data_IF_607755494901
#
_entry.id   IF_607755494901
#
_cell.length_a   1.000
_cell.length_b   1.000
_cell.length_c   1.000
_cell.angle_alpha   90.00
_cell.angle_beta   90.00
_cell.angle_gamma   90.00
#
_symmetry.space_group_name_H-M   'P 1'
#
loop_
_entity.id
_entity.type
_entity.pdbx_description
1 polymer ?
#
# COMPACT_ATOMS: atom_id res chain seq x y z
N UNK A 1 -32.43 13.14 -20.73
CA UNK A 1 -30.96 13.37 -20.27
C UNK A 1 -30.24 11.78 -20.40
N UNK A 2 -29.52 11.75 -19.97
CA UNK A 2 -28.36 10.14 -20.49
C UNK A 2 -27.77 10.15 -19.03
N UNK A 3 -28.33 10.79 -17.99
CA UNK A 3 -27.91 10.14 -16.86
C UNK A 3 -29.42 10.19 -16.17
N UNK A 4 -29.48 9.13 -14.95
CA UNK A 4 -30.90 9.18 -13.80
C UNK A 4 -30.79 10.08 -12.70
N UNK A 5 -31.63 10.97 -12.65
CA UNK A 5 -31.99 11.60 -11.11
C UNK A 5 -33.44 10.84 -10.76
N UNK A 6 -33.42 10.28 -9.37
CA UNK A 6 -34.76 10.41 -8.70
C UNK A 6 -35.43 11.30 -8.56
N UNK A 7 -36.64 11.66 -8.49
CA UNK A 7 -37.77 12.47 -8.10
C UNK A 7 -37.38 12.94 -7.26
N UNK A 8 -36.79 12.53 -5.88
CA UNK A 8 -36.88 12.90 -4.24
C UNK A 8 -35.11 13.51 -4.17
N UNK A 9 -34.46 13.32 -5.34
CA UNK A 9 -33.26 13.93 -5.38
C UNK A 9 -32.58 15.57 -5.53
N UNK A 10 -32.05 15.69 -5.09
CA UNK A 10 -31.69 17.30 -5.41
C UNK A 10 -30.69 17.43 -6.28
N UNK A 11 -30.88 17.25 -7.45
CA UNK A 11 -29.17 17.33 -8.38
C UNK A 11 -29.28 18.48 -9.00
N UNK A 12 -28.28 19.40 -8.60
CA UNK A 12 -28.27 21.49 -9.14
C UNK A 12 -26.87 21.28 -10.07
N UNK A 13 -25.91 20.33 -10.02
CA UNK A 13 -24.64 20.16 -10.88
C UNK A 13 -25.29 20.21 -12.41
N UNK A 14 -25.27 20.33 -13.39
CA UNK A 14 -25.34 20.21 -14.79
C UNK A 14 -23.86 19.27 -15.39
N UNK A 15 -22.64 18.94 -14.57
CA UNK A 15 -21.75 17.90 -15.00
C UNK A 15 -21.50 16.78 -14.63
N UNK A 16 -22.72 15.90 -14.94
CA UNK A 16 -22.89 14.77 -14.56
C UNK A 16 -22.79 13.50 -16.32
N UNK A 17 -21.69 12.68 -15.65
CA UNK A 17 -21.92 12.58 -17.12
C UNK A 17 -22.73 11.03 -17.27
N UNK A 18 -22.67 10.76 -18.52
CA UNK A 18 -24.13 9.74 -18.95
C UNK A 18 -23.91 8.31 -18.08
N UNK A 19 -25.07 7.91 -17.96
CA UNK A 19 -24.90 6.20 -17.09
C UNK A 19 -25.51 6.73 -15.97
N UNK A 20 -24.88 7.64 -15.30
CA UNK A 20 -25.03 8.05 -13.37
C UNK A 20 -26.30 7.90 -13.25
N UNK A 21 -26.48 7.25 -12.23
CA UNK A 21 -27.42 7.25 -11.74
C UNK A 21 -27.48 8.12 -10.23
N UNK A 22 -28.04 9.00 -9.47
CA UNK A 22 -28.57 9.88 -8.57
C UNK A 22 -29.80 9.20 -7.89
N UNK A 23 -29.83 8.65 -6.53
CA UNK A 23 -31.01 8.27 -5.88
C UNK A 23 -31.46 8.57 -5.29
N UNK A 24 -32.63 8.43 -3.97
CA UNK A 24 -33.54 9.48 -3.36
C UNK A 24 -32.86 9.98 -2.31
N UNK A 25 -33.09 11.50 -2.13
CA UNK A 25 -32.49 12.07 -1.08
C UNK A 25 -31.36 12.23 -0.98
N UNK A 26 -30.34 12.12 -2.32
CA UNK A 26 -28.90 12.34 -2.53
C UNK A 26 -29.39 14.08 -3.03
N UNK A 27 -28.01 14.89 -2.43
CA UNK A 27 -27.99 16.21 -2.68
C UNK A 27 -26.37 16.76 -3.28
N UNK A 28 -26.52 17.00 -4.51
CA UNK A 28 -25.54 17.38 -5.40
C UNK A 28 -25.22 18.94 -5.21
N UNK A 29 -24.80 19.37 -5.16
CA UNK A 29 -24.29 21.28 -5.45
C UNK A 29 -24.02 21.32 -6.49
N UNK A 30 -24.25 22.79 -7.07
CA UNK A 30 -23.84 23.19 -8.73
C UNK A 30 -22.43 22.75 -9.37
N UNK A 31 -21.48 23.07 -8.50
CA UNK A 31 -19.84 22.68 -8.95
C UNK A 31 -19.56 21.59 -8.77
N UNK A 32 -20.31 20.40 -8.47
CA UNK A 32 -19.88 19.01 -8.23
C UNK A 32 -19.61 18.43 -9.58
N UNK A 33 -18.38 18.01 -9.98
CA UNK A 33 -17.89 16.95 -11.32
C UNK A 33 -18.48 16.05 -11.06
N UNK A 34 -19.35 14.96 -11.86
CA UNK A 34 -19.40 13.60 -12.10
C UNK A 34 -19.23 12.80 -13.29
N UNK A 35 -18.01 11.92 -13.29
CA UNK A 35 -18.34 10.93 -14.37
C UNK A 35 -19.63 10.14 -14.99
N UNK A 36 -19.00 8.98 -15.76
CA UNK A 36 -20.00 8.32 -16.52
C UNK A 36 -20.13 7.40 -15.79
N UNK A 37 -21.24 6.57 -15.65
CA UNK A 37 -21.42 5.03 -14.98
C UNK A 37 -21.69 5.24 -13.47
N UNK A 38 -21.72 6.21 -12.71
CA UNK A 38 -21.65 6.40 -11.38
C UNK A 38 -23.14 5.84 -10.74
N UNK A 39 -22.83 5.39 -9.60
CA UNK A 39 -23.84 5.16 -8.43
C UNK A 39 -24.02 5.51 -7.43
N UNK A 40 -24.56 7.10 -7.52
CA UNK A 40 -24.71 7.70 -6.36
C UNK A 40 -25.77 7.21 -5.29
N UNK A 41 -26.33 6.46 -4.49
CA UNK A 41 -26.96 5.63 -3.69
C UNK A 41 -27.58 7.07 -2.75
N UNK A 42 -28.60 6.97 -2.17
CA UNK A 42 -29.26 7.22 -1.45
C UNK A 42 -28.44 8.20 -0.21
N UNK A 43 -29.11 9.52 0.31
CA UNK A 43 -28.64 10.29 1.49
C UNK A 43 -26.99 10.71 1.37
N UNK A 44 -26.85 10.65 0.24
CA UNK A 44 -25.56 10.98 -0.45
C UNK A 44 -25.49 12.56 -0.12
N UNK A 45 -24.42 13.32 0.30
CA UNK A 45 -24.16 15.24 -0.20
C UNK A 45 -22.92 15.30 -1.10
N UNK A 46 -22.68 16.00 -2.07
CA UNK A 46 -21.51 16.13 -2.51
C UNK A 46 -21.75 17.74 -2.56
N UNK A 47 -20.24 18.33 -2.69
CA UNK A 47 -20.36 19.75 -2.52
C UNK A 47 -19.52 20.08 -3.86
N UNK A 48 -19.56 21.69 -3.93
CA UNK A 48 -18.66 21.97 -5.23
C UNK A 48 -17.81 21.77 -6.10
N UNK A 49 -16.44 21.64 -5.04
CA UNK A 49 -15.58 21.31 -5.14
C UNK A 49 -14.74 20.22 -5.25
N UNK A 50 -15.62 19.45 -5.87
CA UNK A 50 -15.67 17.77 -5.63
C UNK A 50 -15.63 17.61 -7.44
N UNK A 51 -14.38 16.42 -7.54
CA UNK A 51 -14.65 16.03 -8.68
C UNK A 51 -14.36 14.55 -8.27
N UNK A 52 -15.53 13.55 -9.10
CA UNK A 52 -15.96 12.01 -8.81
C UNK A 52 -15.46 11.43 -10.68
N UNK A 53 -14.78 10.90 -10.98
CA UNK A 53 -14.21 9.85 -12.14
C UNK A 53 -14.98 8.82 -12.57
N UNK A 54 -15.07 8.05 -13.09
CA UNK A 54 -15.75 7.22 -13.76
C UNK A 54 -16.44 6.23 -13.67
N UNK A 55 -17.24 5.52 -13.45
CA UNK A 55 -17.66 3.97 -12.42
C UNK A 55 -17.34 4.07 -11.24
N UNK A 56 -17.58 5.13 -10.41
CA UNK A 56 -17.59 5.05 -9.17
C UNK A 56 -18.87 4.79 -8.56
N UNK A 57 -18.84 3.95 -7.73
CA UNK A 57 -20.06 3.98 -6.34
C UNK A 57 -19.62 4.38 -5.25
N UNK A 58 -20.67 5.13 -4.78
CA UNK A 58 -21.10 5.82 -3.41
C UNK A 58 -22.24 5.33 -3.35
N UNK A 59 -21.88 4.35 -1.78
CA UNK A 59 -23.37 4.25 -0.87
C UNK A 59 -24.00 5.10 -0.01
N UNK A 60 -24.60 4.84 0.35
CA UNK A 60 -25.62 5.55 1.43
C UNK A 60 -24.65 6.32 2.73
N UNK A 61 -25.60 7.62 2.78
CA UNK A 61 -24.93 7.99 3.97
C UNK A 61 -23.63 8.93 4.14
N UNK A 62 -22.56 8.64 2.74
CA UNK A 62 -21.62 9.36 2.55
C UNK A 62 -21.74 10.96 1.99
N UNK A 63 -20.95 11.78 2.54
CA UNK A 63 -20.32 13.50 2.54
C UNK A 63 -19.38 13.57 1.92
N UNK A 64 -19.44 13.84 0.63
CA UNK A 64 -17.79 14.43 0.40
C UNK A 64 -18.13 15.87 0.25
N UNK A 65 -16.78 16.46 0.97
CA UNK A 65 -16.47 17.69 1.48
C UNK A 65 -15.38 18.42 -0.37
N UNK A 66 -15.80 19.81 0.17
CA UNK A 66 -14.97 20.67 -0.89
C UNK A 66 -13.82 19.99 -0.85
N UNK A 67 -12.46 19.92 -1.70
CA UNK A 67 -11.05 19.93 -1.94
C UNK A 67 -11.28 18.01 -2.29
N UNK A 68 -12.23 17.34 -2.73
CA UNK A 68 -12.43 15.94 -2.58
C UNK A 68 -11.68 15.35 -4.46
N UNK A 69 -11.25 14.52 -4.39
CA UNK A 69 -10.75 13.43 -6.01
C UNK A 69 -11.05 12.85 -5.80
N UNK A 70 -11.96 11.74 -6.60
CA UNK A 70 -11.80 10.51 -6.42
C UNK A 70 -11.94 9.86 -7.48
N UNK A 71 -11.15 9.38 -8.11
CA UNK A 71 -10.63 8.62 -9.53
C UNK A 71 -11.51 7.59 -9.92
N UNK A 72 -11.37 6.95 -11.03
CA UNK A 72 -12.17 5.99 -11.50
C UNK A 72 -12.45 4.38 -11.14
N UNK A 73 -13.41 4.34 -10.81
CA UNK A 73 -13.51 2.67 -10.14
C UNK A 73 -13.80 2.38 -9.02
N UNK A 74 -13.58 3.63 -8.03
CA UNK A 74 -13.72 3.51 -6.76
C UNK A 74 -15.07 3.13 -6.08
N UNK A 75 -14.66 2.38 -5.07
CA UNK A 75 -16.08 2.13 -4.14
C UNK A 75 -16.09 2.68 -2.38
N UNK A 76 -16.91 3.08 -2.61
CA UNK A 76 -16.79 4.15 -0.83
C UNK A 76 -18.09 3.75 -0.87
N UNK A 77 -18.08 2.72 0.88
CA UNK A 77 -18.66 1.84 1.68
C UNK A 77 -19.70 2.61 1.80
N UNK A 78 -21.08 2.38 2.53
CA UNK A 78 -21.65 3.15 3.25
C UNK A 78 -21.64 3.48 4.62
N UNK A 79 -21.85 4.75 4.74
CA UNK A 79 -21.66 5.70 5.99
C UNK A 79 -20.00 5.98 5.80
N UNK A 80 -19.30 5.78 5.37
CA UNK A 80 -17.91 6.55 5.03
C UNK A 80 -17.70 7.97 4.68
N UNK A 81 -16.94 8.58 6.04
CA UNK A 81 -17.18 9.59 6.67
C UNK A 81 -15.68 10.55 6.14
N UNK A 82 -15.90 11.14 5.01
CA UNK A 82 -14.83 12.12 5.13
C UNK A 82 -14.56 13.89 5.92
N UNK A 83 -12.86 14.01 5.67
CA UNK A 83 -13.20 15.50 6.62
C UNK A 83 -11.98 16.06 5.74
N UNK A 84 -11.99 17.70 5.64
CA UNK A 84 -11.37 18.73 5.13
C UNK A 84 -10.43 19.22 6.00
N UNK A 85 -10.95 19.50 7.13
CA UNK A 85 -10.30 20.55 8.24
C UNK A 85 -9.47 19.24 9.11
N UNK A 86 -8.87 19.90 9.40
CA UNK A 86 -7.36 19.25 10.50
C UNK A 86 -8.24 19.55 12.43
N UNK A 87 -8.77 21.07 12.22
CA UNK A 87 -8.90 21.42 13.24
C UNK A 87 -9.86 22.27 13.30
N UNK A 88 -11.04 21.52 12.57
CA UNK A 88 -12.35 22.62 12.90
C UNK A 88 -12.95 23.25 14.31
N UNK A 89 -12.78 24.34 13.85
CA UNK A 89 -13.92 25.38 14.72
C UNK A 89 -14.98 25.67 14.32
N UNK A 90 -16.15 26.19 14.75
CA UNK A 90 -17.53 27.06 14.47
C UNK A 90 -16.94 28.24 13.86
N UNK A 91 -17.37 28.80 12.66
CA UNK A 91 -17.30 30.24 12.78
C UNK A 91 -15.45 30.47 12.61
N UNK A 92 -14.54 29.85 12.32
CA UNK A 92 -13.77 29.60 11.66
C UNK A 92 -12.98 29.03 10.54
N UNK A 93 -12.72 29.45 9.39
CA UNK A 93 -12.36 28.40 8.41
C UNK A 93 -11.16 28.74 7.97
N UNK A 94 -10.38 27.78 7.11
CA UNK A 94 -9.06 27.81 6.77
C UNK A 94 -9.33 28.63 5.67
N UNK A 95 -8.12 29.17 5.12
CA UNK A 95 -7.77 29.78 3.95
C UNK A 95 -8.14 28.87 2.80
N UNK A 96 -7.75 27.70 3.12
CA UNK A 96 -7.64 26.53 1.66
C UNK A 96 -8.12 25.39 2.49
N UNK A 97 -9.19 24.70 1.72
CA UNK A 97 -9.10 22.78 2.79
C UNK A 97 -8.09 22.68 1.99
N UNK A 98 -8.24 21.23 2.92
CA UNK A 98 -6.92 20.19 2.50
C UNK A 98 -7.25 19.46 1.39
N UNK A 99 -6.58 19.34 0.72
CA UNK A 99 -7.15 18.09 -0.47
C UNK A 99 -6.76 16.66 -0.30
N UNK A 100 -7.95 15.79 -0.21
CA UNK A 100 -7.67 14.09 -0.23
C UNK A 100 -7.94 13.62 -1.41
N UNK A 101 -7.35 12.80 -2.17
CA UNK A 101 -7.07 12.07 -3.32
C UNK A 101 -7.95 10.57 -2.90
N UNK A 102 -8.52 9.91 -3.63
CA UNK A 102 -8.45 8.69 -3.51
C UNK A 102 -8.47 8.32 -4.98
N UNK A 103 -7.56 7.34 -5.05
CA UNK A 103 -6.68 7.23 -6.50
C UNK A 103 -7.65 5.68 -7.12
N UNK A 104 -7.62 5.41 -8.40
CA UNK A 104 -8.60 4.65 -9.31
C UNK A 104 -8.74 2.98 -8.50
N UNK A 105 -9.61 2.62 -8.05
CA UNK A 105 -10.03 1.63 -7.95
C UNK A 105 -9.54 1.06 -6.17
N UNK A 106 -9.81 2.11 -5.87
CA UNK A 106 -9.64 1.83 -4.23
C UNK A 106 -10.38 1.60 -3.54
N UNK A 107 -10.97 0.84 -2.54
CA UNK A 107 -12.22 0.49 -1.62
C UNK A 107 -12.12 0.84 -0.62
N UNK A 108 -12.99 1.72 -0.10
CA UNK A 108 -13.19 2.21 1.16
C UNK A 108 -14.55 1.80 1.66
N UNK A 109 -13.89 0.48 3.35
CA UNK A 109 -15.18 -0.10 3.71
C UNK A 109 -15.99 0.82 4.73
N UNK A 110 -16.84 0.20 4.91
CA UNK A 110 -18.21 0.93 5.54
C UNK A 110 -17.99 1.28 7.02
N UNK A 111 -18.62 2.90 7.01
CA UNK A 111 -17.78 3.50 8.17
C UNK A 111 -16.89 3.60 8.70
N UNK A 112 -15.73 3.63 7.71
CA UNK A 112 -14.44 4.24 8.36
C UNK A 112 -14.63 5.64 7.89
N UNK A 113 -13.44 6.24 8.54
CA UNK A 113 -13.04 7.46 8.61
C UNK A 113 -11.77 8.07 7.89
N UNK A 114 -11.77 9.19 7.53
CA UNK A 114 -10.60 9.44 6.58
C UNK A 114 -10.49 11.19 6.94
N UNK A 115 -9.49 10.86 7.57
CA UNK A 115 -8.93 12.58 8.07
C UNK A 115 -8.51 13.35 6.87
N UNK A 116 -7.90 14.56 6.68
CA UNK A 116 -8.20 15.68 5.97
C UNK A 116 -6.87 15.19 5.22
N UNK A 117 -6.28 16.02 4.18
CA UNK A 117 -5.03 15.37 3.43
C UNK A 117 -4.13 14.47 2.90
N UNK A 118 -5.25 13.45 2.67
CA UNK A 118 -4.67 12.03 2.75
C UNK A 118 -4.59 11.91 1.41
N UNK A 119 -4.07 10.91 0.97
CA UNK A 119 -4.14 10.16 -0.34
C UNK A 119 -4.46 8.69 -0.23
N UNK A 120 -5.52 8.25 -1.03
CA UNK A 120 -5.62 6.84 -0.93
C UNK A 120 -5.10 6.02 -1.76
N UNK A 121 -4.45 5.09 -1.98
CA UNK A 121 -3.14 4.93 -3.41
C UNK A 121 -4.36 3.80 -3.83
N UNK A 122 -3.95 3.77 -5.75
CA UNK A 122 -5.11 3.02 -6.24
C UNK A 122 -4.78 1.39 -5.81
N UNK A 123 -5.92 0.60 -6.03
CA UNK A 123 -6.14 -0.97 -5.71
C UNK A 123 -6.30 -0.79 -4.17
N UNK A 124 -5.85 0.51 -3.08
CA UNK A 124 -5.64 -0.11 -1.59
C UNK A 124 -7.13 -0.21 -0.78
N UNK A 125 -7.06 -0.92 0.01
CA UNK A 125 -8.45 -1.49 0.43
C UNK A 125 -8.63 -0.76 2.24
N UNK A 126 -9.24 0.04 2.68
CA UNK A 126 -9.49 0.19 4.22
C UNK A 126 -10.77 -0.31 4.37
N UNK A 127 -10.06 -1.23 5.56
CA UNK A 127 -11.32 -2.18 6.05
C UNK A 127 -12.04 -1.17 6.78
N UNK A 128 -13.88 -1.86 7.12
CA UNK A 128 -14.85 -1.24 7.59
C UNK A 128 -14.17 -0.85 9.37
N UNK A 129 -14.77 0.37 9.32
CA UNK A 129 -14.51 1.23 10.87
C UNK A 129 -13.53 1.32 10.92
N UNK A 130 -12.91 1.82 10.13
CA UNK A 130 -10.83 2.39 10.01
C UNK A 130 -10.87 4.10 10.39
N UNK A 131 -9.84 4.22 11.52
CA UNK A 131 -9.65 5.84 11.31
C UNK A 131 -8.11 6.04 10.85
N UNK A 132 -8.03 6.81 9.22
CA UNK A 132 -6.81 6.40 8.74
C UNK A 132 -6.64 7.69 9.01
N UNK A 133 -5.85 8.08 9.60
CA UNK A 133 -4.79 9.30 9.89
C UNK A 133 -3.27 9.27 9.19
N UNK A 134 -3.35 8.84 8.11
CA UNK A 134 -2.00 8.76 7.20
C UNK A 134 -2.25 8.21 5.86
N UNK A 135 -1.73 8.61 4.48
CA UNK A 135 -2.08 8.32 3.82
C UNK A 135 -1.77 6.88 3.50
N UNK A 136 -2.41 6.56 2.48
CA UNK A 136 -2.21 4.70 2.88
C UNK A 136 -1.53 4.12 1.19
N UNK A 137 -1.17 3.62 0.93
CA UNK A 137 -0.22 3.13 0.36
C UNK A 137 -0.79 2.27 -0.94
N UNK A 138 -0.56 2.31 -2.53
CA UNK A 138 -0.94 1.65 -3.72
C UNK A 138 -1.19 0.23 -2.98
N UNK A 139 -1.84 -0.75 -3.17
CA UNK A 139 -2.53 -1.74 -2.88
C UNK A 139 -2.56 -2.25 -1.22
N UNK A 140 -2.04 -1.34 -0.51
CA UNK A 140 -1.97 -1.52 1.19
C UNK A 140 -3.33 -1.78 1.28
N UNK A 141 -3.71 -3.04 2.25
CA UNK A 141 -4.60 -3.18 3.19
C UNK A 141 -4.96 -2.46 4.68
N UNK A 142 -5.24 -1.31 4.93
CA UNK A 142 -5.49 -0.58 6.21
C UNK A 142 -6.29 -1.03 7.01
N UNK A 143 -6.20 -1.48 8.46
CA UNK A 143 -7.72 -1.85 9.49
C UNK A 143 -7.27 -1.05 10.72
N UNK A 144 -8.79 -0.86 11.67
CA UNK A 144 -8.18 -0.47 12.70
C UNK A 144 -8.48 0.71 13.17
N UNK A 145 -8.47 1.61 14.26
CA UNK A 145 -8.41 2.90 14.86
C UNK A 145 -6.81 2.85 15.89
N UNK A 146 -6.17 4.05 15.54
CA UNK A 146 -5.80 4.86 14.30
C UNK A 146 -5.46 3.20 13.35
N UNK A 147 -5.63 3.62 11.60
CA UNK A 147 -5.46 2.22 10.60
C UNK A 147 -4.18 2.05 10.54
N UNK A 148 -3.69 0.96 10.36
CA UNK A 148 -2.62 0.29 10.61
C UNK A 148 -2.73 -0.88 9.37
N UNK A 149 -1.33 -0.82 8.40
CA UNK A 149 -1.24 -1.88 7.16
C UNK A 149 -1.19 -3.22 8.01
N UNK A 150 -2.27 -4.14 7.47
CA UNK A 150 -2.18 -5.52 7.90
C UNK A 150 -1.87 -6.20 6.50
N UNK A 151 -1.89 -6.11 5.43
CA UNK A 151 -1.43 -6.97 4.01
C UNK A 151 -1.49 -5.55 2.79
N UNK A 152 -1.15 -6.20 2.16
CA UNK A 152 -1.27 -5.75 0.29
C UNK A 152 -2.36 -6.95 0.02
N UNK A 153 -3.29 -6.26 -1.20
CA UNK A 153 -4.02 -6.79 -2.22
C UNK A 153 -3.35 -7.46 -3.60
N UNK A 154 -3.86 -8.08 -3.93
CA UNK A 154 -3.62 -9.36 -5.01
C UNK A 154 -1.90 -9.82 -4.47
N UNK A 155 -1.65 -10.42 -3.33
CA UNK A 155 -0.27 -10.77 -2.39
C UNK A 155 -0.10 -12.05 -2.27
N UNK A 156 0.51 -13.21 -3.13
CA UNK A 156 0.47 -14.34 -2.76
C UNK A 156 0.89 -14.20 -1.25
N UNK A 157 0.82 -15.21 -0.42
CA UNK A 157 0.99 -15.53 0.78
C UNK A 157 2.11 -16.97 0.73
N UNK A 158 3.06 -16.56 0.60
CA UNK A 158 4.39 -17.45 0.81
C UNK A 158 4.69 -18.65 2.26
N UNK A 159 3.94 -17.62 2.98
CA UNK A 159 4.39 -17.68 4.55
C UNK A 159 4.05 -19.00 5.29
N UNK A 160 3.09 -19.76 3.96
CA UNK A 160 2.55 -21.37 4.72
C UNK A 160 2.85 -22.20 3.58
N UNK A 161 3.96 -21.95 2.21
CA UNK A 161 4.50 -22.50 1.40
C UNK A 161 6.27 -22.85 1.65
N UNK A 162 6.70 -21.91 2.57
CA UNK A 162 7.83 -22.20 2.90
C UNK A 162 8.48 -22.48 4.33
N UNK A 163 7.77 -23.65 4.78
CA UNK A 163 7.94 -24.31 5.62
C UNK A 163 8.83 -25.34 5.25
N UNK A 164 10.25 -24.70 5.59
CA UNK A 164 10.81 -25.94 4.86
C UNK A 164 11.39 -26.46 6.17
N UNK A 165 10.97 -27.95 5.48
CA UNK A 165 11.50 -28.94 6.49
C UNK A 165 11.91 -29.11 8.01
N UNK A 166 11.65 -29.31 9.52
CA UNK A 166 12.25 -28.72 10.84
C UNK A 166 13.48 -30.19 10.81
N UNK A 167 14.46 -29.44 10.22
CA UNK A 167 15.90 -30.36 10.16
C UNK A 167 16.90 -29.55 10.11
N UNK A 168 18.01 -29.92 10.18
CA UNK A 168 18.99 -29.62 9.99
C UNK A 168 19.17 -29.05 8.48
N UNK A 169 18.92 -28.00 8.21
CA UNK A 169 17.92 -27.69 6.90
C UNK A 169 19.51 -27.26 6.18
N UNK A 170 19.58 -28.30 4.80
CA UNK A 170 20.43 -27.94 3.90
C UNK A 170 20.70 -26.75 3.50
N UNK A 171 21.18 -26.22 3.37
CA UNK A 171 21.68 -24.77 2.25
C UNK A 171 20.91 -24.96 1.28
N UNK A 172 20.64 -24.07 0.71
CA UNK A 172 19.47 -24.19 -0.89
C UNK A 172 19.10 -22.77 -0.98
N UNK A 173 18.68 -22.35 -2.30
CA UNK A 173 17.91 -21.27 -2.59
C UNK A 173 16.35 -21.62 -3.81
N UNK A 174 16.03 -21.31 -3.41
CA UNK A 174 14.57 -21.56 -3.84
C UNK A 174 14.03 -20.03 -4.54
N UNK A 175 13.79 -20.48 -5.92
CA UNK A 175 12.91 -19.26 -6.44
C UNK A 175 11.48 -18.67 -6.01
N UNK A 176 10.73 -17.03 -5.89
CA UNK A 176 9.72 -17.07 -5.58
C UNK A 176 9.09 -16.59 -7.02
N UNK A 177 7.15 -15.86 -6.42
CA UNK A 177 6.76 -16.23 -7.51
C UNK A 177 7.32 -14.63 -8.53
N UNK A 178 8.19 -13.23 -7.83
CA UNK A 178 8.68 -12.31 -8.12
C UNK A 178 10.28 -12.49 -9.31
N UNK A 179 9.94 -11.93 -9.87
CA UNK A 179 11.45 -12.46 -11.11
C UNK A 179 12.45 -11.99 -10.46
N UNK A 180 13.25 -13.01 -10.25
CA UNK A 180 14.70 -12.64 -9.92
C UNK A 180 14.52 -12.82 -7.97
N UNK A 181 13.81 -12.50 -7.52
CA UNK A 181 13.78 -12.62 -6.29
C UNK A 181 13.85 -14.05 -5.59
N UNK A 182 14.97 -14.59 -4.93
CA UNK A 182 15.19 -15.55 -4.17
C UNK A 182 15.28 -15.91 -2.81
N UNK A 183 14.77 -16.88 -2.16
CA UNK A 183 14.91 -17.28 -0.83
C UNK A 183 15.74 -18.37 -0.58
N UNK A 184 16.81 -17.71 0.57
CA UNK A 184 17.66 -18.73 0.61
C UNK A 184 18.03 -19.17 1.73
N UNK A 185 18.41 -20.60 2.38
CA UNK A 185 18.75 -21.09 3.52
C UNK A 185 20.77 -21.23 3.47
N UNK A 186 20.97 -20.58 4.96
CA UNK A 186 22.03 -20.74 5.31
C UNK A 186 22.08 -22.02 5.84
N UNK A 187 23.60 -22.50 6.29
CA UNK A 187 23.87 -23.51 6.85
C UNK A 187 24.02 -23.63 8.41
N UNK A 188 23.38 -23.92 9.17
CA UNK A 188 22.82 -23.96 10.62
C UNK A 188 23.77 -25.10 11.05
N UNK A 189 24.44 -24.60 12.54
CA UNK A 189 25.44 -25.49 12.91
C UNK A 189 25.40 -25.39 14.59
N UNK A 190 23.78 -25.86 14.97
CA UNK A 190 23.75 -25.82 16.87
C UNK A 190 24.61 -26.98 17.29
N UNK A 191 25.39 -26.78 18.44
CA UNK A 191 25.71 -27.30 19.22
C UNK A 191 25.52 -26.59 20.77
N UNK A 192 26.12 -27.50 21.77
CA UNK A 192 25.53 -27.20 23.31
C UNK A 192 26.34 -25.92 23.53
N UNK A 193 27.30 -25.14 22.94
CA UNK A 193 27.70 -23.84 22.85
C UNK A 193 27.47 -22.78 22.28
N UNK A 194 26.46 -23.17 21.61
CA UNK A 194 25.38 -22.31 21.02
C UNK A 194 24.85 -22.57 19.15
N UNK A 195 24.73 -21.35 18.68
CA UNK A 195 24.26 -21.81 17.16
C UNK A 195 25.20 -20.72 16.29
N UNK A 196 25.33 -21.44 15.17
CA UNK A 196 25.98 -20.54 14.18
C UNK A 196 25.72 -20.66 12.62
N UNK A 197 25.17 -19.58 12.22
CA UNK A 197 24.69 -20.01 10.51
C UNK A 197 26.25 -18.83 9.92
N UNK A 198 26.31 -19.33 8.91
CA UNK A 198 27.06 -19.07 7.56
C UNK A 198 26.66 -19.01 6.45
N UNK A 199 27.18 -18.05 5.54
CA UNK A 199 26.57 -17.68 4.47
C UNK A 199 28.00 -17.21 3.74
N UNK A 200 28.16 -17.19 2.39
CA UNK A 200 29.36 -16.61 1.76
C UNK A 200 28.66 -15.95 0.33
N UNK A 201 29.39 -14.91 0.58
CA UNK A 201 29.44 -13.65 -0.74
C UNK A 201 29.96 -14.55 -1.92
N UNK A 202 29.10 -14.02 -3.16
CA UNK A 202 29.40 -15.21 -4.26
C UNK A 202 29.39 -16.56 -4.52
N UNK A 203 28.69 -16.54 -3.67
CA UNK A 203 28.04 -18.33 -3.41
C UNK A 203 26.64 -18.64 -3.15
N UNK A 204 26.28 -18.41 -1.86
CA UNK A 204 25.09 -18.22 -1.54
C UNK A 204 24.69 -16.91 -1.67
N UNK A 205 25.38 -15.92 -0.98
CA UNK A 205 24.58 -14.16 -1.73
C UNK A 205 25.18 -13.93 -3.21
N UNK A 206 24.24 -13.21 -3.73
CA UNK A 206 25.01 -13.62 -5.47
C UNK A 206 25.59 -11.70 -5.78
N UNK A 207 26.20 -11.62 -4.65
CA UNK A 207 26.88 -10.22 -5.07
C UNK A 207 27.86 -9.57 -3.92
N UNK A 208 29.12 -9.22 -4.27
CA UNK A 208 29.48 -8.63 -2.92
C UNK A 208 29.36 -7.13 -2.31
N UNK A 209 29.06 -7.17 -1.46
CA UNK A 209 28.57 -6.03 -0.74
C UNK A 209 29.29 -5.02 -0.61
N UNK A 210 29.19 -3.67 -0.72
CA UNK A 210 30.14 -2.29 -0.31
C UNK A 210 29.29 -1.59 0.64
N UNK A 211 28.27 -1.96 1.65
CA UNK A 211 27.46 -1.45 2.48
C UNK A 211 26.34 -2.66 2.78
N UNK A 212 26.73 -2.48 4.50
CA UNK A 212 25.65 -3.01 5.22
C UNK A 212 24.81 -1.97 5.83
N UNK A 213 23.71 -2.14 6.19
CA UNK A 213 23.15 -1.23 7.44
C UNK A 213 22.12 -2.40 8.51
N UNK A 214 21.26 -1.97 9.30
CA UNK A 214 20.51 -2.14 10.33
C UNK A 214 19.72 -1.66 10.75
N UNK A 215 18.19 -2.72 10.83
CA UNK A 215 17.16 -1.86 10.82
C UNK A 215 16.86 -2.54 11.92
N UNK A 216 16.62 -1.82 13.31
CA UNK A 216 16.16 -2.11 14.67
C UNK A 216 15.09 -0.97 15.41
N UNK A 217 14.64 -1.35 16.48
CA UNK A 217 13.81 -0.68 17.54
C UNK A 217 12.26 -0.29 16.67
N UNK A 218 11.72 -1.59 15.22
CA UNK A 218 10.94 -0.41 14.54
C UNK A 218 9.47 -0.62 15.35
N UNK A 219 8.98 0.32 15.87
CA UNK A 219 7.31 0.57 15.88
C UNK A 219 6.75 -0.75 15.37
N UNK A 220 5.73 -1.83 15.88
CA UNK A 220 5.22 -2.84 15.46
C UNK A 220 3.72 -2.16 14.16
N UNK A 221 3.45 -0.83 14.58
CA UNK A 221 2.82 -0.31 13.38
C UNK A 221 3.51 0.30 12.18
N UNK A 222 4.62 0.87 12.39
CA UNK A 222 5.01 1.18 10.65
C UNK A 222 6.10 0.35 9.80
N UNK A 223 5.39 0.82 9.05
CA UNK A 223 5.99 0.02 7.53
C UNK A 223 7.49 1.01 7.23
N UNK A 224 8.32 -0.02 6.71
CA UNK A 224 9.49 0.65 6.09
C UNK A 224 9.93 -0.07 5.39
N UNK A 225 10.84 0.49 3.84
CA UNK A 225 10.97 0.09 2.27
C UNK A 225 9.89 1.52 2.10
N UNK A 226 9.14 0.79 0.99
CA UNK A 226 8.12 1.72 0.03
C UNK A 226 9.31 2.15 -1.09
N UNK A 227 9.76 1.52 -1.65
CA UNK A 227 10.89 2.06 -2.73
C UNK A 227 11.49 0.99 -3.40
N UNK A 228 11.74 0.61 -4.77
CA UNK A 228 12.74 -0.03 -5.46
C UNK A 228 13.66 0.99 -5.85
N UNK A 229 15.27 0.02 -6.13
CA UNK A 229 16.50 0.39 -6.51
C UNK A 229 16.62 0.53 -8.11
N UNK A 230 17.16 1.19 -8.68
CA UNK A 230 17.21 1.16 -10.00
C UNK A 230 18.42 0.14 -10.28
N UNK A 231 19.82 -0.13 -9.62
CA UNK A 231 20.82 -0.49 -9.52
C UNK A 231 21.36 -1.59 -8.49
N UNK A 232 21.11 -1.01 -7.27
CA UNK A 232 21.63 -1.43 -5.80
C UNK A 232 20.73 -2.70 -5.97
N UNK A 233 21.53 -3.89 -5.73
CA UNK A 233 21.37 -5.42 -5.03
C UNK A 233 20.80 -5.31 -3.58
N UNK A 234 19.87 -5.85 -2.83
CA UNK A 234 20.06 -6.04 -1.72
C UNK A 234 19.71 -7.86 -0.99
N UNK A 235 20.46 -7.81 -0.19
CA UNK A 235 19.82 -8.94 0.75
C UNK A 235 19.72 -9.48 2.36
N UNK A 236 18.93 -9.39 2.38
CA UNK A 236 18.12 -8.91 4.10
C UNK A 236 18.14 -10.29 4.64
N UNK A 237 18.05 -9.97 6.19
CA UNK A 237 18.53 -11.27 6.87
C UNK A 237 17.89 -10.75 8.18
N UNK A 238 16.36 -11.21 8.73
CA UNK A 238 16.45 -10.88 10.36
C UNK A 238 17.21 -11.88 11.26
N UNK A 239 18.49 -11.03 11.46
CA UNK A 239 19.17 -11.68 12.83
C UNK A 239 18.90 -12.01 14.00
N UNK A 240 17.30 -11.61 14.59
CA UNK A 240 16.74 -11.67 15.55
C UNK A 240 15.26 -11.36 15.10
N UNK A 241 14.68 -11.85 15.72
CA UNK A 241 13.08 -11.57 15.64
C UNK A 241 12.22 -12.20 14.66
N UNK A 242 11.54 -11.32 14.11
CA UNK A 242 10.96 -11.48 12.75
C UNK A 242 10.18 -10.68 12.01
N UNK A 243 10.12 -10.48 10.28
CA UNK A 243 9.81 -9.42 9.60
C UNK A 243 8.58 -9.65 8.44
N UNK A 244 8.25 -9.05 7.92
CA UNK A 244 7.12 -9.31 6.96
C UNK A 244 8.07 -8.75 5.68
N UNK A 245 8.58 -9.09 4.73
CA UNK A 245 9.17 -8.75 3.15
C UNK A 245 7.94 -9.03 2.32
N UNK A 246 7.50 -7.71 1.75
CA UNK A 246 6.93 -8.09 0.03
C UNK A 246 7.84 -7.59 -1.03
N UNK A 247 7.89 -8.31 -1.83
CA UNK A 247 8.83 -8.07 -3.20
C UNK A 247 7.13 -7.83 -4.29
N UNK A 248 7.91 -7.07 -4.78
CA UNK A 248 6.80 -6.44 -6.43
C UNK A 248 7.88 -6.32 -7.41
N UNK A 249 7.62 -6.90 -8.28
CA UNK A 249 8.07 -6.50 -9.66
C UNK A 249 7.52 -6.17 -10.65
N UNK A 250 5.99 -5.33 -10.52
CA UNK A 250 5.44 -3.98 -10.93
C UNK A 250 4.29 -5.04 -11.78
N UNK A 251 4.15 -6.44 -11.63
CA UNK A 251 2.92 -7.39 -12.52
C UNK A 251 2.76 -8.14 -11.10
N UNK A 252 3.46 -8.77 -10.38
CA UNK A 252 3.12 -10.05 -9.21
C UNK A 252 3.59 -9.20 -7.78
N UNK A 253 2.93 -9.45 -7.31
CA UNK A 253 3.25 -9.37 -5.81
C UNK A 253 3.76 -10.55 -4.84
N UNK A 254 4.50 -11.20 -4.37
CA UNK A 254 4.83 -11.84 -3.14
C UNK A 254 5.36 -11.28 -1.44
N UNK A 255 4.42 -12.49 -0.68
CA UNK A 255 4.98 -11.87 0.91
C UNK A 255 5.86 -13.26 1.52
N UNK A 256 6.84 -12.68 1.96
CA UNK A 256 8.05 -13.58 2.79
C UNK A 256 7.78 -13.14 4.53
N UNK A 257 8.36 -14.04 5.12
CA UNK A 257 8.23 -13.90 6.54
C UNK A 257 10.01 -14.26 6.72
N UNK A 258 10.25 -13.36 7.32
CA UNK A 258 12.06 -13.71 7.57
C UNK A 258 11.76 -13.83 9.40
N UNK A 259 12.04 -15.17 9.93
CA UNK A 259 11.68 -15.00 11.30
C UNK A 259 12.69 -16.20 11.83
N UNK A 260 14.17 -16.36 11.42
CA UNK A 260 15.04 -16.99 11.34
C UNK A 260 16.48 -16.12 11.06
N UNK A 261 17.53 -16.78 11.41
CA UNK A 261 18.95 -16.07 11.07
C UNK A 261 19.68 -16.96 10.10
N UNK A 262 19.19 -18.42 9.48
CA UNK A 262 19.64 -18.53 8.82
C UNK A 262 18.66 -18.60 7.78
N UNK A 263 17.81 -17.70 7.23
CA UNK A 263 17.34 -17.66 6.04
C UNK A 263 17.56 -15.96 5.66
N UNK A 264 17.46 -15.69 4.10
CA UNK A 264 18.12 -14.52 3.68
C UNK A 264 17.12 -14.41 2.46
N UNK A 265 16.83 -12.97 1.90
CA UNK A 265 16.09 -12.64 0.54
C UNK A 265 16.88 -12.10 0.13
N UNK A 266 16.79 -12.53 -1.38
CA UNK A 266 17.48 -11.56 -2.11
C UNK A 266 16.51 -10.61 -3.01
N UNK A 267 16.75 -9.54 -2.82
CA UNK A 267 16.07 -8.11 -3.70
C UNK A 267 16.90 -7.93 -5.00
N UNK A 268 16.86 -8.13 -6.35
CA UNK A 268 17.18 -7.92 -7.56
C UNK A 268 17.13 -6.24 -7.54
N UNK A 269 17.60 -5.61 -8.53
CA UNK A 269 17.54 -4.43 -9.36
C UNK A 269 16.14 -4.15 -9.62
N UNK A 270 15.11 -3.20 -9.48
CA UNK A 270 14.07 -3.26 -10.11
C UNK A 270 13.01 -3.89 -9.34
N UNK A 271 13.20 -4.34 -7.73
CA UNK A 271 12.11 -5.20 -7.17
C UNK A 271 11.83 -3.72 -6.19
N UNK A 272 10.25 -3.45 -5.74
CA UNK A 272 9.87 -3.08 -4.67
C UNK A 272 9.90 -3.67 -3.71
N UNK A 273 10.54 -3.03 -2.81
CA UNK A 273 10.48 -4.11 -1.37
C UNK A 273 9.75 -3.23 0.05
N UNK A 274 9.15 -3.89 0.52
CA UNK A 274 8.09 -3.23 1.60
C UNK A 274 8.47 -4.20 2.68
N UNK A 275 8.97 -3.47 3.84
CA UNK A 275 9.49 -4.33 5.34
C UNK A 275 8.63 -4.15 6.46
N UNK A 276 7.59 -4.95 6.88
CA UNK A 276 6.74 -4.51 8.08
C UNK A 276 6.37 -5.65 9.17
N UNK A 277 5.52 -5.36 10.03
CA UNK A 277 5.69 -5.78 11.26
C UNK A 277 6.41 -6.77 11.63
N UNK A 278 7.40 -5.84 11.74
CA UNK A 278 8.58 -6.55 12.86
C UNK A 278 8.49 -6.83 14.01
N UNK A 279 8.48 -7.64 14.45
CA UNK A 279 8.41 -8.09 16.05
C UNK A 279 9.41 -7.39 16.82
N UNK A 280 9.43 -7.16 18.13
CA UNK A 280 9.38 -6.01 19.29
C UNK A 280 10.85 -6.25 19.44
N UNK A 281 11.56 -7.40 19.11
CA UNK A 281 13.12 -7.95 19.03
C UNK A 281 13.64 -8.20 17.87
N UNK A 282 12.84 -7.37 16.41
CA UNK A 282 13.66 -7.42 15.55
C UNK A 282 14.61 -6.90 14.88
N UNK A 283 15.58 -7.71 14.12
CA UNK A 283 16.69 -6.88 13.71
C UNK A 283 16.82 -7.02 12.02
N UNK A 284 16.76 -6.18 11.24
CA UNK A 284 17.09 -6.70 9.97
C UNK A 284 17.99 -6.53 9.50
N UNK A 285 19.42 -7.15 9.09
CA UNK A 285 20.75 -6.65 8.33
C UNK A 285 20.29 -6.69 6.68
N UNK A 286 20.97 -6.07 6.28
CA UNK A 286 20.91 -5.96 4.60
C UNK A 286 22.58 -5.69 4.31
N UNK A 287 22.35 -6.31 3.33
CA UNK A 287 23.55 -6.18 2.65
C UNK A 287 23.04 -5.56 1.37
N UNK A 288 23.78 -4.50 0.56
CA UNK A 288 23.99 -4.13 -0.43
C UNK A 288 25.05 -3.57 -1.49
N UNK A 289 25.03 -3.51 -2.89
CA UNK A 289 25.88 -4.16 -3.97
C UNK A 289 26.48 -2.89 -3.94
N UNK A 290 25.89 -1.67 -3.52
CA UNK A 290 26.31 -0.25 -3.60
C UNK A 290 26.61 0.82 -2.60
N UNK A 291 27.12 1.69 -2.91
CA UNK A 291 27.24 3.03 -1.65
C UNK A 291 25.78 3.26 -1.80
N UNK A 292 25.37 4.38 -0.57
CA UNK A 292 24.42 5.28 -0.40
C UNK A 292 23.93 6.24 -1.92
N UNK A 293 23.48 6.20 -2.66
CA UNK A 293 23.12 7.27 -3.73
C UNK A 293 21.54 7.27 -3.60
N UNK A 294 20.78 8.84 -3.10
CA UNK A 294 19.78 9.01 -3.03
C UNK A 294 19.07 8.75 -4.28
N UNK A 295 19.67 8.73 -5.85
CA UNK A 295 19.11 9.06 -7.07
C UNK A 295 18.81 7.75 -7.29
N UNK A 296 19.55 6.27 -6.98
CA UNK A 296 19.09 5.15 -7.42
C UNK A 296 17.62 4.70 -6.88
N UNK A 297 17.14 5.28 -5.63
CA UNK A 297 16.14 5.18 -5.21
C UNK A 297 14.68 5.55 -5.98
N UNK A 298 13.54 4.82 -6.11
CA UNK A 298 11.75 4.83 -6.88
C UNK A 298 11.52 5.07 -5.71
N UNK A 299 10.86 6.03 -5.43
CA UNK A 299 9.96 5.79 -4.11
C UNK A 299 8.56 6.63 -4.31
N UNK A 300 8.29 6.38 -5.92
CA UNK A 300 6.88 6.52 -6.10
C UNK A 300 6.65 5.31 -6.99
N UNK A 301 5.00 4.82 -6.40
CA UNK A 301 5.20 3.35 -7.06
C UNK A 301 4.53 3.40 -8.21
N UNK A 302 3.80 4.44 -9.20
CA UNK A 302 3.43 4.32 -10.14
C UNK A 302 4.60 4.81 -11.53
N UNK A 303 5.69 5.23 -11.13
CA UNK A 303 7.28 5.35 -11.46
C UNK A 303 7.98 3.97 -11.75
N UNK A 304 7.81 3.39 -10.73
CA UNK A 304 8.31 2.09 -10.23
C UNK A 304 7.84 1.18 -11.65
N UNK A 305 6.13 0.73 -11.54
CA UNK A 305 5.59 0.22 -11.92
C UNK A 305 5.83 0.87 -13.88
N UNK A 306 5.91 1.79 -14.31
CA UNK A 306 6.14 2.47 -15.88
C UNK A 306 7.64 2.24 -15.76
N UNK A 307 8.58 1.97 -14.97
CA UNK A 307 10.19 1.64 -15.18
C UNK A 307 9.70 0.51 -15.85
N UNK A 308 9.73 -0.64 -14.89
CA UNK A 308 9.18 -1.85 -14.63
C UNK A 308 9.24 -2.44 -15.84
N UNK A 309 7.96 -1.88 -16.54
CA UNK A 309 7.28 -2.31 -17.74
C UNK A 309 7.96 -1.96 -19.07
N UNK A 310 8.95 -0.96 -19.02
CA UNK A 310 9.89 -0.48 -20.09
C UNK A 310 10.96 -1.36 -20.59
N UNK A 311 11.50 -1.91 -19.00
CA UNK A 311 12.44 -2.61 -19.61
C UNK A 311 13.77 -1.87 -19.78
N UNK A 312 13.64 -0.59 -19.13
CA UNK A 312 14.91 0.23 -19.49
C UNK A 312 15.95 -0.15 -18.21
N UNK A 313 16.23 -0.66 -18.27
CA UNK A 313 17.57 -0.61 -17.25
C UNK A 313 18.36 0.19 -17.63
N UNK A 314 18.30 1.44 -16.90
CA UNK A 314 19.47 2.53 -17.00
C UNK A 314 21.07 2.09 -17.38
#
# INVERSE_FOLDING_TARGET
MDYFVHQNALCESKHIGAGTRVWAFAHILPGAVLGKDCNICDQVFIENDVTVGDRVTIKCGVQLWDGLEVHDDVFIGPNVTFTNDRFPRSKQFPETFLRTTVAARASIGANATILPGLTIGQNAMVGAGAVVTRSVPPHAIVVGNPAKIVGYADTADSSRAARLPSGAAEPGVAPTQIKGVTLHTFRAVPDMRGSLSVGEFEREIPFVPRRYFMVYDVPTAETRGEHAHRNCHQFLIAVKGSVRVVADDGDKREEMLLDKPNMGLYLPPMTWGIQYRYSADAILLVFASDYYDAADYIRNYSDFVAEAKSGKTA
#
